data_IF_386742875132
#
_entry.id   IF_386742875132
#
_cell.length_a   1.000
_cell.length_b   1.000
_cell.length_c   1.000
_cell.angle_alpha   90.00
_cell.angle_beta   90.00
_cell.angle_gamma   90.00
#
_symmetry.space_group_name_H-M   'P 1'
#
loop_
_entity.id
_entity.type
_entity.pdbx_description
1 polymer ?
#
# COMPACT_ATOMS: atom_id res chain seq x y z
N UNK A 1 -33.46 -21.82 17.58
CA UNK A 1 -32.83 -21.44 16.96
C UNK A 1 -32.25 -20.44 17.47
N UNK A 2 -31.55 -20.83 18.51
CA UNK A 2 -31.03 -19.81 19.86
C UNK A 2 -29.97 -18.97 18.80
N UNK A 3 -30.10 -17.68 18.64
CA UNK A 3 -29.45 -16.28 17.83
C UNK A 3 -28.18 -16.46 19.04
N UNK A 4 -27.04 -16.71 18.71
CA UNK A 4 -25.76 -16.66 19.34
C UNK A 4 -25.25 -15.28 19.48
N UNK A 5 -25.30 -14.60 20.34
CA UNK A 5 -25.42 -12.93 21.00
C UNK A 5 -23.56 -12.96 20.68
N UNK A 6 -23.45 -11.97 20.04
CA UNK A 6 -21.47 -11.16 19.80
C UNK A 6 -21.27 -11.50 20.99
N UNK A 7 -20.16 -12.08 21.77
CA UNK A 7 -19.56 -12.19 22.87
C UNK A 7 -19.31 -11.26 23.09
N UNK A 8 -19.72 -10.19 24.06
CA UNK A 8 -19.24 -8.62 24.69
C UNK A 8 -17.65 -9.39 24.89
N UNK A 9 -16.74 -7.94 24.35
CA UNK A 9 -14.98 -7.54 24.63
C UNK A 9 -15.40 -7.94 26.28
N UNK A 10 -15.44 -8.94 26.78
CA UNK A 10 -14.72 -9.67 28.54
C UNK A 10 -13.48 -8.81 28.63
N UNK A 11 -13.41 -7.44 29.65
CA UNK A 11 -12.47 -6.89 30.16
C UNK A 11 -11.64 -7.91 30.61
N UNK A 12 -10.21 -7.72 29.81
CA UNK A 12 -9.05 -9.09 30.44
C UNK A 12 -8.53 -10.01 29.01
N UNK A 13 -9.76 -9.90 27.64
CA UNK A 13 -9.21 -10.47 26.50
C UNK A 13 -8.25 -9.77 26.27
N UNK A 14 -7.25 -10.53 25.97
CA UNK A 14 -6.09 -9.83 25.17
C UNK A 14 -6.64 -10.01 23.82
N UNK A 15 -6.58 -8.52 23.14
CA UNK A 15 -6.93 -8.06 21.56
C UNK A 15 -5.80 -8.27 20.48
N UNK A 16 -5.78 -9.75 20.05
CA UNK A 16 -4.49 -10.28 19.06
C UNK A 16 -4.71 -9.64 17.91
N UNK A 17 -4.17 -8.46 17.29
CA UNK A 17 -3.48 -8.38 15.79
C UNK A 17 -2.61 -8.81 15.36
N UNK A 18 -3.12 -9.38 14.26
CA UNK A 18 -2.24 -10.11 13.31
C UNK A 18 -1.95 -9.00 12.08
N UNK A 19 -0.49 -8.48 11.81
CA UNK A 19 0.08 -7.82 10.87
C UNK A 19 0.43 -8.76 9.46
N UNK A 20 -0.03 -8.49 8.10
CA UNK A 20 0.50 -9.64 7.25
C UNK A 20 0.55 -8.57 6.02
N UNK A 21 1.53 -9.33 5.16
CA UNK A 21 2.34 -8.93 3.75
C UNK A 21 1.38 -9.69 2.88
N UNK A 22 0.79 -8.50 1.78
CA UNK A 22 -0.15 -9.59 0.50
C UNK A 22 0.93 -8.79 -0.18
N UNK A 23 0.84 -9.49 -2.08
CA UNK A 23 1.05 -9.23 -2.99
C UNK A 23 -0.26 -9.17 -3.38
N UNK A 24 -0.80 -7.85 -4.11
CA UNK A 24 -1.68 -7.53 -5.44
C UNK A 24 -0.75 -7.99 -7.08
N UNK A 25 -1.03 -9.01 -7.65
CA UNK A 25 0.00 -9.45 -8.87
C UNK A 25 -0.59 -8.64 -9.84
N UNK A 26 -0.01 -8.30 -11.01
CA UNK A 26 0.12 -7.78 -11.94
C UNK A 26 -1.21 -7.98 -12.76
N UNK A 27 -1.80 -9.29 -12.91
CA UNK A 27 -2.79 -9.42 -13.21
C UNK A 27 -4.29 -8.84 -12.88
N UNK A 28 -3.73 -8.47 -11.20
CA UNK A 28 -5.21 -7.87 -10.60
C UNK A 28 -5.01 -6.14 -10.22
N UNK A 29 -3.90 -5.83 -10.85
CA UNK A 29 -3.58 -3.96 -10.70
C UNK A 29 -5.13 -3.41 -11.27
N UNK A 30 -5.29 -4.17 -12.40
CA UNK A 30 -7.11 -2.85 -12.76
C UNK A 30 -8.15 -3.21 -11.06
N UNK A 31 -8.05 -4.10 -10.44
CA UNK A 31 -8.99 -4.20 -9.44
C UNK A 31 -8.90 -3.24 -8.39
N UNK A 32 -9.99 -2.06 -8.05
CA UNK A 32 -10.16 -1.07 -7.07
C UNK A 32 -9.28 -1.80 -5.34
N UNK A 33 -9.12 -1.01 -4.91
CA UNK A 33 -9.18 -1.05 -3.46
C UNK A 33 -10.39 -1.93 -2.63
N UNK A 34 -11.51 -0.89 -2.70
CA UNK A 34 -12.42 -1.99 -2.06
C UNK A 34 -12.92 -3.13 -2.95
N UNK A 35 -12.51 -3.61 -4.05
CA UNK A 35 -12.85 -5.35 -4.42
C UNK A 35 -11.89 -6.06 -3.84
N UNK A 36 -10.09 -5.75 -3.44
CA UNK A 36 -9.34 -6.12 -3.00
C UNK A 36 -10.00 -6.55 -1.41
N UNK A 37 -10.44 -5.35 -1.03
CA UNK A 37 -10.55 -5.40 0.18
C UNK A 37 -12.03 -6.47 0.54
N UNK A 38 -12.98 -6.47 -0.50
CA UNK A 38 -13.97 -7.58 -0.54
C UNK A 38 -13.48 -9.14 -0.09
N UNK A 39 -12.37 -9.18 -1.25
CA UNK A 39 -12.10 -10.24 -1.73
C UNK A 39 -11.30 -10.74 -0.37
N UNK A 40 -10.38 -10.21 0.56
CA UNK A 40 -9.45 -10.70 1.97
C UNK A 40 -10.22 -10.59 2.60
N UNK A 41 -11.71 -10.14 3.09
CA UNK A 41 -12.81 -10.22 3.60
C UNK A 41 -13.64 -11.20 3.85
N UNK A 42 -13.61 -11.64 2.05
CA UNK A 42 -14.35 -13.12 1.89
C UNK A 42 -13.36 -14.26 2.08
N UNK A 43 -12.05 -14.20 2.00
CA UNK A 43 -11.01 -15.12 2.32
C UNK A 43 -11.35 -15.57 3.68
N UNK A 44 -11.23 -14.29 4.59
CA UNK A 44 -11.10 -14.14 5.95
C UNK A 44 -12.21 -15.41 6.24
N UNK A 45 -13.07 -15.28 5.65
CA UNK A 45 -15.01 -15.63 6.22
C UNK A 45 -14.53 -17.37 5.97
N UNK A 46 -13.93 -17.75 4.99
CA UNK A 46 -13.84 -19.10 4.19
C UNK A 46 -12.70 -19.61 5.25
N UNK A 47 -11.80 -18.93 5.60
CA UNK A 47 -10.47 -19.83 6.15
C UNK A 47 -10.87 -20.25 7.47
N UNK A 48 -11.95 -19.99 7.81
CA UNK A 48 -12.14 -20.64 9.39
C UNK A 48 -11.59 -19.83 10.34
N UNK A 49 -10.69 -18.78 10.13
CA UNK A 49 -10.03 -17.88 10.93
C UNK A 49 -11.16 -17.57 12.09
N UNK A 50 -10.81 -17.41 13.27
CA UNK A 50 -11.58 -16.56 14.35
C UNK A 50 -11.70 -14.91 14.53
N UNK A 51 -12.09 -14.65 13.49
CA UNK A 51 -12.01 -13.23 13.00
C UNK A 51 -12.69 -12.32 14.01
N UNK A 52 -12.47 -11.32 14.85
CA UNK A 52 -13.08 -10.49 15.30
C UNK A 52 -14.13 -9.41 14.64
N UNK A 53 -15.31 -9.24 15.28
CA UNK A 53 -16.38 -8.42 14.47
C UNK A 53 -16.22 -7.10 15.16
N UNK A 54 -16.67 -5.87 14.55
CA UNK A 54 -17.14 -4.63 14.84
C UNK A 54 -18.51 -4.83 15.74
N UNK A 55 -18.70 -4.42 16.56
CA UNK A 55 -19.90 -3.91 18.02
C UNK A 55 -20.88 -3.17 16.53
N UNK A 56 -21.93 -3.71 16.97
CA UNK A 56 -23.45 -2.62 16.20
C UNK A 56 -24.31 -3.64 15.12
N UNK A 57 -24.82 -2.44 15.08
CA UNK A 57 -26.09 -3.49 13.75
C UNK A 57 -25.55 -4.07 12.53
N UNK A 58 -24.34 -3.87 12.36
CA UNK A 58 -23.76 -4.40 11.05
C UNK A 58 -22.53 -4.88 10.92
N UNK A 59 -22.58 -5.46 11.85
CA UNK A 59 -21.04 -6.49 12.17
C UNK A 59 -19.96 -6.78 11.46
N UNK A 60 -18.91 -6.13 11.24
CA UNK A 60 -17.80 -6.18 9.85
C UNK A 60 -16.58 -6.73 10.35
N UNK A 61 -16.15 -7.85 9.71
CA UNK A 61 -14.38 -8.12 10.32
C UNK A 61 -14.04 -7.04 10.63
N UNK A 62 -13.07 -6.69 11.51
CA UNK A 62 -11.87 -5.91 11.73
C UNK A 62 -10.96 -5.84 10.88
N UNK A 63 -10.78 -5.45 9.94
CA UNK A 63 -10.00 -5.61 8.93
C UNK A 63 -9.29 -4.16 8.46
N UNK A 64 -8.01 -3.62 8.60
CA UNK A 64 -7.34 -2.55 8.35
C UNK A 64 -6.14 -3.16 6.90
N UNK A 65 -6.38 -2.04 5.73
CA UNK A 65 -5.15 -1.58 5.36
C UNK A 65 -3.83 -0.59 5.82
N UNK A 66 -2.95 -0.40 6.00
CA UNK A 66 -1.88 0.04 6.17
C UNK A 66 -2.01 1.22 4.93
N UNK A 67 -2.42 1.22 3.51
CA UNK A 67 -2.50 1.95 2.88
C UNK A 67 -3.29 1.42 1.46
N UNK A 68 -4.14 2.40 1.24
CA UNK A 68 -4.70 2.12 -0.42
C UNK A 68 -3.89 1.86 -1.62
N UNK A 69 -3.95 1.04 -1.95
CA UNK A 69 -3.20 1.09 -3.52
C UNK A 69 -4.00 1.44 -4.98
N UNK A 70 -3.40 2.13 -5.75
CA UNK A 70 -4.46 2.83 -6.94
C UNK A 70 -5.10 1.94 -7.83
N UNK A 71 -5.61 2.06 -8.32
CA UNK A 71 -6.09 1.21 -9.52
C UNK A 71 -5.44 1.32 -10.73
N UNK A 72 -5.01 0.58 -11.10
CA UNK A 72 -3.81 0.42 -12.19
C UNK A 72 -2.56 0.02 -11.81
N UNK A 73 -1.95 -0.01 -10.34
CA UNK A 73 -1.02 -0.36 -9.71
C UNK A 73 -0.67 -1.87 -8.72
N UNK A 74 0.33 -2.86 -9.35
CA UNK A 74 0.86 -3.64 -8.62
C UNK A 74 1.30 -3.48 -7.44
N UNK A 75 1.40 -4.18 -6.35
CA UNK A 75 1.96 -3.98 -5.23
C UNK A 75 2.59 -5.59 -4.80
N UNK A 76 3.67 -5.45 -4.30
CA UNK A 76 4.62 -6.82 -4.17
C UNK A 76 4.32 -6.76 -2.41
N UNK A 77 4.76 -5.64 -1.80
CA UNK A 77 4.48 -5.97 -0.66
C UNK A 77 3.57 -4.86 0.31
N UNK A 78 2.32 -5.36 -0.01
CA UNK A 78 1.07 -4.69 0.46
C UNK A 78 0.97 -4.87 1.98
N UNK A 79 0.34 -4.26 2.63
CA UNK A 79 0.33 -4.26 4.23
C UNK A 79 -1.45 -4.23 4.93
N UNK A 80 -1.68 -5.39 5.40
CA UNK A 80 -3.04 -5.74 6.04
C UNK A 80 -2.77 -5.83 7.49
N UNK A 81 -3.76 -5.26 8.33
CA UNK A 81 -3.64 -5.70 9.85
C UNK A 81 -5.12 -6.26 10.30
N UNK A 82 -5.44 -7.42 10.81
CA UNK A 82 -6.50 -7.96 10.98
C UNK A 82 -6.62 -8.34 12.43
N UNK A 83 -7.39 -7.78 13.39
CA UNK A 83 -7.89 -8.26 14.49
C UNK A 83 -8.79 -10.01 14.84
N UNK A 84 -7.89 -11.04 15.67
CA UNK A 84 -8.41 -11.71 15.89
C UNK A 84 -9.04 -12.04 17.40
N UNK A 85 -10.31 -12.63 17.44
CA UNK A 85 -11.32 -13.20 18.38
C UNK A 85 -10.27 -14.23 19.57
N UNK A 86 -9.45 -14.55 19.22
CA UNK A 86 -8.98 -15.82 20.14
C UNK A 86 -7.45 -15.64 19.55
N UNK A 87 -6.51 -16.09 20.15
CA UNK A 87 -4.78 -16.80 19.67
C UNK A 87 -4.90 -17.19 18.49
N UNK A 88 -4.22 -17.02 17.55
CA UNK A 88 -3.92 -17.70 16.04
C UNK A 88 -2.37 -17.20 15.88
N UNK A 89 -1.93 -18.74 15.43
CA UNK A 89 -0.70 -18.13 15.14
C UNK A 89 -0.53 -17.55 13.53
N UNK A 90 1.05 -16.85 14.00
CA UNK A 90 0.93 -16.25 12.53
C UNK A 90 1.20 -17.45 11.16
N UNK A 91 1.79 -18.46 11.33
CA UNK A 91 1.84 -19.33 10.35
C UNK A 91 0.31 -20.07 10.15
N UNK A 92 -0.42 -20.71 11.36
CA UNK A 92 -1.70 -21.11 10.43
C UNK A 92 -2.71 -19.73 9.88
N UNK A 93 -2.43 -18.67 10.15
CA UNK A 93 -2.77 -17.40 9.59
C UNK A 93 -2.52 -17.09 8.25
N UNK A 94 -1.19 -17.32 7.80
CA UNK A 94 -0.29 -17.30 7.13
C UNK A 94 -1.12 -18.61 5.83
N UNK A 95 -1.49 -19.89 6.60
CA UNK A 95 -1.42 -20.98 5.66
C UNK A 95 -3.25 -20.81 4.92
N UNK A 96 -3.94 -20.38 6.33
CA UNK A 96 -5.39 -20.69 6.10
C UNK A 96 -5.67 -19.41 5.16
N UNK A 97 -5.35 -18.51 5.10
CA UNK A 97 -5.56 -17.64 4.26
C UNK A 97 -5.33 -17.47 2.64
N UNK A 98 -3.74 -18.66 2.71
CA UNK A 98 -3.39 -18.50 1.21
C UNK A 98 -4.25 -19.86 0.60
N UNK A 99 -4.90 -20.67 1.68
CA UNK A 99 -5.49 -21.42 1.47
C UNK A 99 -6.80 -20.97 0.25
N UNK A 100 -6.88 -19.75 0.87
CA UNK A 100 -8.59 -18.78 0.51
C UNK A 100 -8.32 -17.84 -0.52
N UNK A 101 -7.24 -17.88 -0.79
CA UNK A 101 -7.03 -16.51 -1.66
C UNK A 101 -6.50 -17.00 -2.70
N UNK A 102 -6.62 -16.44 -4.38
CA UNK A 102 -6.12 -16.77 -5.31
C UNK A 102 -5.04 -16.57 -5.59
N UNK A 103 -3.82 -17.07 -6.30
CA UNK A 103 -2.78 -17.28 -6.59
C UNK A 103 -2.18 -15.69 -6.90
N UNK A 104 -2.51 -14.74 -7.11
CA UNK A 104 -1.83 -13.62 -7.19
C UNK A 104 -2.22 -12.30 -6.01
N UNK A 105 -3.06 -13.02 -4.92
CA UNK A 105 -3.16 -12.28 -4.24
C UNK A 105 -3.07 -12.94 -2.58
N UNK A 106 -1.75 -13.39 -2.81
CA UNK A 106 -1.04 -14.29 -1.73
C UNK A 106 -0.52 -13.11 -0.68
N UNK A 107 -0.35 -14.18 0.92
CA UNK A 107 0.28 -13.59 1.56
C UNK A 107 1.77 -13.90 1.55
N UNK A 108 2.97 -13.51 2.06
CA UNK A 108 3.87 -13.60 2.02
C UNK A 108 4.91 -14.35 3.38
N UNK A 109 3.79 -12.93 4.12
CA UNK A 109 4.76 -13.10 5.92
C UNK A 109 3.23 -13.01 6.82
N UNK A 110 3.12 -12.89 8.12
CA UNK A 110 2.53 -12.74 8.96
C UNK A 110 3.19 -12.49 10.15
N UNK A 111 2.71 -11.50 11.45
CA UNK A 111 3.44 -11.85 12.56
C UNK A 111 2.34 -10.91 13.35
N UNK A 112 2.35 -11.51 14.86
CA UNK A 112 1.53 -10.78 16.17
C UNK A 112 2.33 -9.73 16.07
N UNK A 113 0.97 -8.46 16.54
CA UNK A 113 1.25 -7.36 16.87
C UNK A 113 0.64 -7.02 18.46
N UNK A 114 1.47 -6.51 19.13
CA UNK A 114 0.87 -6.40 20.64
C UNK A 114 0.03 -5.19 20.50
N UNK A 115 -0.47 -5.38 21.72
CA UNK A 115 -2.33 -4.20 21.58
C UNK A 115 -2.12 -2.92 21.52
N UNK A 116 -0.91 -2.51 22.22
CA UNK A 116 -0.32 -1.01 21.98
C UNK A 116 0.37 -0.61 20.68
N UNK A 117 0.43 -1.67 19.74
CA UNK A 117 1.27 -1.26 18.61
C UNK A 117 0.67 -0.78 17.93
N UNK A 118 0.56 0.79 17.14
CA UNK A 118 -0.20 1.37 16.20
C UNK A 118 -0.45 0.91 15.43
N UNK A 119 -1.52 1.75 14.61
CA UNK A 119 -2.31 0.96 13.32
C UNK A 119 -1.12 1.49 12.45
N UNK A 120 -0.99 0.25 11.46
CA UNK A 120 0.09 0.04 10.60
C UNK A 120 -0.44 1.25 9.42
N UNK A 121 -1.44 1.72 9.28
CA UNK A 121 -1.41 2.92 8.31
C UNK A 121 -1.06 4.56 9.10
N UNK A 122 -0.79 4.33 10.25
CA UNK A 122 -0.66 5.78 11.31
C UNK A 122 0.61 5.63 10.86
N UNK A 123 1.59 4.29 10.53
CA UNK A 123 2.97 4.20 10.82
C UNK A 123 4.20 4.97 9.01
N UNK A 124 2.98 4.74 8.29
CA UNK A 124 3.05 4.92 6.48
C UNK A 124 3.43 6.30 6.33
N UNK A 125 4.97 6.66 6.04
CA UNK A 125 5.56 7.61 5.59
C UNK A 125 5.66 8.07 4.71
N UNK A 126 6.26 6.56 3.77
CA UNK A 126 6.69 6.73 2.64
C UNK A 126 6.40 5.39 1.49
N UNK A 127 6.14 5.26 0.38
CA UNK A 127 6.34 4.14 -0.27
C UNK A 127 7.33 3.85 -1.63
N UNK A 128 7.99 2.52 -1.63
CA UNK A 128 8.86 2.69 -2.88
C UNK A 128 8.20 2.18 -4.24
N UNK A 129 8.37 2.60 -5.42
CA UNK A 129 7.67 2.04 -6.54
C UNK A 129 8.89 2.27 -7.77
N UNK A 130 8.54 0.96 -8.27
CA UNK A 130 9.37 1.03 -9.70
C UNK A 130 8.11 1.19 -10.90
N UNK A 131 8.28 2.51 -11.67
CA UNK A 131 7.74 2.72 -12.76
C UNK A 131 8.45 2.26 -13.85
N UNK A 132 7.69 0.93 -14.78
CA UNK A 132 8.12 0.18 -15.78
C UNK A 132 7.64 1.45 -17.45
N UNK A 133 8.51 2.04 -17.91
CA UNK A 133 8.11 2.72 -18.84
C UNK A 133 8.02 1.60 -20.28
N UNK A 134 6.94 1.82 -20.72
CA UNK A 134 7.06 0.79 -21.99
C UNK A 134 7.58 1.16 -23.20
N UNK A 135 7.81 2.53 -23.31
CA UNK A 135 8.59 3.37 -24.87
C UNK A 135 10.16 3.64 -24.12
N UNK A 136 11.14 2.90 -24.63
CA UNK A 136 12.42 2.87 -23.97
C UNK A 136 12.86 4.09 -24.89
N UNK A 137 12.59 5.12 -25.66
CA UNK A 137 13.08 6.47 -25.88
C UNK A 137 12.83 7.05 -25.60
N UNK A 138 11.16 7.36 -24.71
CA UNK A 138 10.71 8.29 -23.58
C UNK A 138 11.61 7.41 -21.99
N UNK A 139 11.90 6.65 -21.92
CA UNK A 139 12.72 6.23 -20.78
C UNK A 139 14.34 6.55 -20.75
N UNK A 140 14.55 6.36 -21.74
CA UNK A 140 16.06 7.10 -21.80
C UNK A 140 15.94 8.18 -21.60
N UNK A 141 15.38 8.86 -22.66
CA UNK A 141 15.23 10.58 -22.26
C UNK A 141 14.61 11.30 -20.85
N UNK A 142 13.65 11.10 -20.24
CA UNK A 142 13.64 10.76 -19.32
C UNK A 142 14.60 10.28 -17.86
N UNK A 143 15.03 8.99 -17.44
CA UNK A 143 16.04 8.69 -16.68
C UNK A 143 17.59 9.48 -16.93
N UNK A 144 17.96 10.05 -18.27
CA UNK A 144 19.15 10.74 -18.35
C UNK A 144 18.74 12.08 -17.60
N UNK A 145 17.65 12.66 -17.77
CA UNK A 145 16.82 14.04 -17.30
C UNK A 145 17.41 14.18 -15.55
N UNK A 146 16.69 12.84 -14.82
CA UNK A 146 16.57 12.56 -13.44
C UNK A 146 17.87 13.99 -12.84
N UNK A 147 18.97 13.78 -12.57
CA UNK A 147 20.02 14.70 -12.01
C UNK A 147 19.36 15.97 -12.25
N UNK A 148 19.14 16.71 -13.59
CA UNK A 148 18.74 18.06 -13.44
C UNK A 148 17.45 18.19 -13.40
N UNK A 149 16.41 17.05 -12.70
CA UNK A 149 14.95 17.38 -12.78
C UNK A 149 14.62 17.82 -11.13
N UNK A 150 16.04 16.71 -10.36
CA UNK A 150 16.22 16.97 -8.86
C UNK A 150 16.70 18.14 -8.30
N UNK A 151 17.63 19.05 -8.94
CA UNK A 151 18.05 20.54 -9.22
C UNK A 151 17.13 21.40 -9.05
N UNK A 152 15.92 21.18 -9.24
CA UNK A 152 14.68 22.27 -9.35
C UNK A 152 14.34 22.52 -7.98
N UNK A 153 14.14 23.47 -7.39
CA UNK A 153 13.62 23.95 -5.87
C UNK A 153 12.41 23.38 -5.67
N UNK A 154 11.53 23.72 -6.73
CA UNK A 154 10.07 23.49 -6.67
C UNK A 154 10.02 22.62 -8.06
N UNK A 155 8.98 21.99 -7.80
CA UNK A 155 8.54 20.59 -9.17
C UNK A 155 6.90 20.45 -8.88
N UNK A 156 6.21 21.34 -9.79
CA UNK A 156 4.71 21.53 -10.05
C UNK A 156 4.36 20.91 -10.56
N UNK A 157 3.07 19.77 -9.91
CA UNK A 157 2.21 18.80 -10.55
C UNK A 157 1.32 18.67 -10.42
N UNK A 158 -0.05 18.66 -10.85
CA UNK A 158 -1.37 18.74 -11.30
C UNK A 158 -1.90 17.40 -10.85
N UNK A 159 -2.33 17.49 -9.25
CA UNK A 159 -3.48 16.56 -8.34
C UNK A 159 -4.75 16.84 -8.40
N UNK A 160 -5.52 15.82 -8.66
CA UNK A 160 -6.26 15.65 -8.91
C UNK A 160 -7.23 15.29 -7.10
N UNK A 161 -8.54 16.80 -6.62
CA UNK A 161 -8.79 16.29 -5.70
C UNK A 161 -10.16 16.93 -5.63
N UNK A 162 -11.20 16.41 -4.64
CA UNK A 162 -12.80 16.04 -4.67
C UNK A 162 -12.79 17.52 -5.23
N UNK A 163 -12.27 18.90 -5.14
CA UNK A 163 -12.86 20.03 -5.78
C UNK A 163 -12.08 20.37 -6.90
N UNK A 164 -11.57 20.01 -7.80
CA UNK A 164 -10.82 19.71 -9.00
C UNK A 164 -9.27 19.38 -8.93
N UNK A 165 -8.86 20.16 -10.15
CA UNK A 165 -7.46 19.93 -9.99
C UNK A 165 -6.41 20.85 -9.70
N UNK A 166 -5.59 20.42 -8.39
CA UNK A 166 -4.67 21.56 -7.93
C UNK A 166 -3.41 20.77 -7.97
N UNK A 167 -2.54 22.48 -8.39
CA UNK A 167 -1.34 22.65 -8.98
C UNK A 167 -0.39 22.29 -7.18
N UNK A 168 0.17 21.15 -7.10
CA UNK A 168 1.37 20.87 -5.79
C UNK A 168 2.82 20.55 -6.27
N UNK A 169 3.58 21.02 -5.17
CA UNK A 169 4.94 21.14 -5.08
C UNK A 169 5.37 19.80 -4.90
N UNK A 170 5.82 18.75 -6.01
CA UNK A 170 5.97 17.10 -5.16
C UNK A 170 7.22 17.22 -5.18
N UNK A 171 8.18 18.36 -5.31
CA UNK A 171 9.88 18.38 -4.71
C UNK A 171 10.08 17.58 -2.98
N UNK A 172 9.33 18.42 -2.24
CA UNK A 172 9.82 17.86 -1.26
C UNK A 172 9.28 16.53 -0.94
N UNK A 173 8.58 16.01 -1.79
CA UNK A 173 7.76 14.74 -1.62
C UNK A 173 8.48 13.37 -2.17
N UNK A 174 9.58 13.74 -3.36
CA UNK A 174 10.37 12.57 -3.43
C UNK A 174 11.72 12.63 -2.17
N UNK A 175 11.90 11.37 -1.69
CA UNK A 175 12.82 10.92 -1.07
C UNK A 175 13.93 10.54 -1.92
N UNK A 176 13.59 9.38 -3.09
CA UNK A 176 14.59 9.07 -4.07
C UNK A 176 14.07 9.14 -5.26
N UNK A 177 14.97 9.27 -6.30
CA UNK A 177 14.37 9.07 -7.61
C UNK A 177 15.92 8.58 -8.40
N UNK A 178 15.98 7.52 -9.15
CA UNK A 178 16.61 7.05 -10.22
C UNK A 178 16.03 6.29 -11.28
N UNK A 179 16.71 6.02 -12.33
CA UNK A 179 16.42 4.60 -13.17
C UNK A 179 17.77 3.72 -13.67
N UNK A 180 17.03 2.34 -14.37
CA UNK A 180 18.05 1.65 -14.70
C UNK A 180 17.38 1.26 -16.08
N UNK A 181 17.77 0.96 -17.15
CA UNK A 181 16.87 0.57 -18.40
C UNK A 181 16.08 1.31 -18.96
N UNK A 182 14.63 0.58 -18.57
CA UNK A 182 13.46 1.06 -18.90
C UNK A 182 12.49 1.64 -17.50
N UNK A 183 13.19 1.11 -16.66
CA UNK A 183 12.75 1.56 -15.05
C UNK A 183 13.04 2.92 -14.51
N UNK A 184 11.92 2.78 -13.81
CA UNK A 184 12.06 5.06 -13.12
C UNK A 184 12.13 3.87 -11.33
N UNK A 185 13.17 4.22 -10.16
CA UNK A 185 12.60 3.76 -8.94
C UNK A 185 12.45 5.36 -8.28
N UNK A 186 11.37 4.97 -7.44
CA UNK A 186 11.28 6.29 -6.64
C UNK A 186 10.85 6.07 -5.56
N UNK A 187 11.22 6.52 -4.27
CA UNK A 187 10.74 6.51 -2.29
C UNK A 187 9.81 7.61 -2.88
N UNK A 188 8.59 7.97 -2.12
CA UNK A 188 7.85 9.04 -2.82
C UNK A 188 7.23 9.45 -1.31
N UNK A 189 6.76 10.30 -0.75
CA UNK A 189 6.08 10.46 0.80
C UNK A 189 4.70 10.44 0.75
N UNK A 190 4.77 9.29 1.34
CA UNK A 190 2.96 8.43 1.45
C UNK A 190 2.33 9.01 3.18
N UNK A 191 1.68 10.03 3.33
CA UNK A 191 1.34 9.97 5.02
C UNK A 191 -0.39 10.43 4.80
N UNK A 192 -1.17 10.33 5.48
CA UNK A 192 -2.68 10.52 5.79
C UNK A 192 -3.27 12.04 5.07
N UNK A 193 -1.74 12.70 4.81
CA UNK A 193 -2.52 14.13 4.30
C UNK A 193 -1.30 14.53 2.99
N UNK A 194 0.01 14.18 3.02
CA UNK A 194 0.83 14.31 1.86
C UNK A 194 1.08 12.97 1.51
N UNK A 195 0.56 13.06 0.44
CA UNK A 195 1.01 11.49 -1.01
C UNK A 195 1.64 12.14 -2.36
N UNK A 196 2.58 12.34 -2.72
CA UNK A 196 3.21 11.86 -4.18
C UNK A 196 2.72 10.73 -5.08
N UNK A 197 1.43 10.96 -5.64
CA UNK A 197 1.61 9.66 -6.99
C UNK A 197 2.28 9.33 -8.18
N UNK A 198 2.40 8.44 -8.27
CA UNK A 198 3.22 7.72 -9.16
C UNK A 198 2.98 8.32 -10.69
N UNK A 199 1.53 8.67 -11.18
CA UNK A 199 1.06 9.72 -12.18
C UNK A 199 1.54 11.25 -12.49
N UNK A 200 1.85 11.59 -10.92
CA UNK A 200 1.99 13.05 -10.72
C UNK A 200 3.16 13.11 -11.14
N UNK A 201 4.58 12.09 -10.74
CA UNK A 201 5.96 11.95 -11.03
C UNK A 201 6.03 11.92 -12.29
N UNK A 202 5.29 10.93 -13.04
CA UNK A 202 5.82 10.80 -14.57
C UNK A 202 5.39 11.82 -15.08
N UNK A 203 4.00 12.57 -14.91
CA UNK A 203 3.42 13.54 -15.78
C UNK A 203 4.81 15.12 -15.60
N UNK A 204 5.25 15.39 -14.41
CA UNK A 204 5.94 16.20 -14.22
C UNK A 204 6.92 15.52 -15.13
N UNK A 205 7.81 14.80 -15.01
CA UNK A 205 8.99 14.40 -15.66
C UNK A 205 9.14 14.34 -17.01
N UNK A 206 7.74 14.10 -17.34
CA UNK A 206 7.36 14.04 -18.99
C UNK A 206 7.80 15.29 -19.47
N UNK A 207 7.11 16.27 -18.87
CA UNK A 207 7.04 17.93 -19.09
C UNK A 207 8.29 18.13 -19.04
N UNK A 208 8.94 18.04 -17.69
CA UNK A 208 10.60 18.62 -17.52
C UNK A 208 11.50 18.34 -19.02
N UNK A 209 11.06 16.91 -19.14
CA UNK A 209 11.31 16.16 -20.46
C UNK A 209 10.97 16.98 -22.12
N UNK A 210 10.26 18.07 -21.86
CA UNK A 210 9.80 18.36 -23.38
C UNK A 210 8.80 17.08 -24.05
N UNK A 211 8.09 16.08 -23.15
CA UNK A 211 7.22 15.00 -23.73
C UNK A 211 6.03 15.25 -24.30
N UNK A 212 5.37 15.60 -25.26
CA UNK A 212 3.75 15.91 -25.59
C UNK A 212 2.64 15.01 -24.16
N UNK A 213 2.68 13.89 -23.82
CA UNK A 213 2.49 13.29 -22.82
C UNK A 213 2.80 12.48 -22.03
N UNK A 214 2.96 11.86 -20.58
CA UNK A 214 3.47 10.86 -19.90
C UNK A 214 3.20 9.67 -20.76
N UNK A 215 4.46 8.45 -21.18
CA UNK A 215 4.32 7.01 -21.49
C UNK A 215 3.79 6.85 -20.30
N UNK A 216 3.04 5.59 -21.28
CA UNK A 216 2.20 4.34 -20.46
C UNK A 216 3.67 3.46 -19.72
N UNK A 217 3.38 3.48 -18.42
CA UNK A 217 3.95 2.70 -17.48
C UNK A 217 3.30 1.36 -16.59
N UNK A 218 4.19 0.40 -16.03
CA UNK A 218 3.34 -0.76 -15.52
C UNK A 218 3.82 0.17 -14.15
N UNK A 219 3.45 0.51 -13.38
CA UNK A 219 2.83 0.86 -11.83
C UNK A 219 3.56 0.13 -10.60
N UNK A 220 4.46 -0.40 -9.93
CA UNK A 220 4.50 -1.58 -9.12
C UNK A 220 4.88 -0.38 -7.54
N UNK A 221 4.30 -0.62 -6.78
CA UNK A 221 4.39 -0.94 -5.12
C UNK A 221 5.32 -1.83 -4.98
N UNK A 222 6.73 -1.42 -4.52
CA UNK A 222 7.25 -2.13 -4.18
C UNK A 222 6.92 -2.35 -2.62
N UNK A 223 7.01 -1.63 -1.73
CA UNK A 223 6.62 -1.25 -0.70
C UNK A 223 5.99 -0.18 0.11
N UNK A 224 5.59 -0.08 1.09
CA UNK A 224 5.42 0.74 2.54
C UNK A 224 6.87 0.66 3.21
N UNK A 225 6.97 2.09 3.63
CA UNK A 225 8.34 2.84 4.49
C UNK A 225 7.05 3.80 5.62
N UNK A 226 8.01 3.34 6.89
CA UNK A 226 7.79 4.02 8.08
C UNK A 226 9.53 4.22 8.31
N UNK A 227 9.41 5.08 9.64
CA UNK A 227 10.02 5.14 10.26
C UNK A 227 11.04 4.48 11.45
N UNK A 228 12.04 4.06 11.78
CA UNK A 228 12.61 3.76 13.02
C UNK A 228 12.70 4.45 14.26
N UNK A 229 13.17 4.09 15.20
CA UNK A 229 13.33 4.88 16.41
C UNK A 229 14.64 5.72 16.42
N UNK A 230 15.40 5.84 14.79
CA UNK A 230 16.71 6.62 14.49
C UNK A 230 15.89 7.39 13.41
N UNK A 231 14.76 7.61 13.29
CA UNK A 231 14.08 8.35 11.97
C UNK A 231 14.33 8.31 10.54
N UNK A 232 14.83 6.59 10.45
CA UNK A 232 15.14 5.91 8.97
C UNK A 232 14.19 5.93 8.36
N UNK A 233 13.96 5.98 6.96
CA UNK A 233 12.91 5.21 6.31
C UNK A 233 13.54 3.52 6.51
N UNK A 234 12.04 2.48 6.96
CA UNK A 234 13.00 1.33 7.04
C UNK A 234 11.14 0.62 6.23
N UNK A 235 11.41 -0.68 5.33
CA UNK A 235 10.07 -1.24 5.58
C UNK A 235 9.09 -1.34 6.64
N UNK A 236 8.06 -1.24 6.17
CA UNK A 236 6.32 -0.71 6.82
C UNK A 236 7.28 -2.46 8.05
N UNK A 237 6.73 -3.50 7.32
CA UNK A 237 6.58 -4.71 7.93
C UNK A 237 7.29 -5.03 8.70
N UNK A 238 8.28 -3.93 8.99
CA UNK A 238 9.87 -4.61 10.01
C UNK A 238 9.75 -3.46 11.52
N UNK A 239 8.70 -2.87 11.59
CA UNK A 239 7.74 -1.83 12.64
C UNK A 239 7.41 -2.21 13.54
#
# INVERSE_FOLDING_TARGET
LQRLRPAALQRGVQILRIMAVFEKGIRLRHIGHLDIQRAMMRALRRSGLPVAYSNGYNPHILLTFASALSTGAAGKKEILDVTMAREVSPDDFLQQMNRALPPDLQLSFARALDDKHPAMMALVQAADYTLQIEDADAANKMIAAIPDFLQQTSILAMRRTKSGMKETDIRPLLVSLSGEGTAIHAVMALTETLACKPDMLLSALSTFCGLESAPDALIIRNGLLGRDENGELTPLENL
#
